data_IF_333460976890
#
_entry.id   IF_333460976890
#
_cell.length_a   1.000
_cell.length_b   1.000
_cell.length_c   1.000
_cell.angle_alpha   90.00
_cell.angle_beta   90.00
_cell.angle_gamma   90.00
#
_symmetry.space_group_name_H-M   'P 1'
#
loop_
_entity.id
_entity.type
_entity.pdbx_description
1 polymer ?
#
# COMPACT_ATOMS: atom_id res chain seq x y z
N UNK A 1 -5.45 -3.72 23.70
CA UNK A 1 -5.89 -4.12 22.19
C UNK A 1 -6.65 -3.66 21.53
N UNK A 2 -5.83 -2.00 21.42
CA UNK A 2 -6.85 -0.85 20.43
C UNK A 2 -5.39 -0.23 20.02
N UNK A 3 -5.35 -0.68 18.27
CA UNK A 3 -4.18 -0.13 17.65
C UNK A 3 -3.85 -0.83 16.07
N UNK A 4 -5.34 -1.17 15.69
CA UNK A 4 -4.96 -2.11 14.44
C UNK A 4 -5.87 -1.12 13.32
N UNK A 5 -6.74 -0.18 13.93
CA UNK A 5 -7.27 1.07 12.91
C UNK A 5 -6.71 2.16 12.69
N UNK A 6 -6.20 2.34 11.63
CA UNK A 6 -5.81 3.75 10.99
C UNK A 6 -4.69 3.43 9.69
N UNK A 7 -4.55 2.68 8.48
CA UNK A 7 -3.66 2.48 7.80
C UNK A 7 -4.32 2.58 6.27
N UNK A 8 -5.61 2.62 6.48
CA UNK A 8 -6.27 2.77 4.60
C UNK A 8 -6.43 3.85 4.17
N UNK A 9 -5.66 4.95 3.60
CA UNK A 9 -6.35 6.03 3.06
C UNK A 9 -4.46 6.78 2.39
N UNK A 10 -4.15 5.74 1.66
CA UNK A 10 -3.73 6.38 0.18
C UNK A 10 -4.42 5.59 -1.08
N UNK A 11 -4.78 6.20 -2.21
CA UNK A 11 -4.88 5.85 -3.62
C UNK A 11 -4.35 3.79 -3.74
N UNK A 12 -5.10 3.21 -3.84
CA UNK A 12 -4.44 1.91 -4.64
C UNK A 12 -3.64 2.37 -5.67
N UNK A 13 -2.55 1.91 -5.60
CA UNK A 13 -1.81 1.63 -6.69
C UNK A 13 -2.19 0.14 -7.21
N UNK A 14 -2.94 0.02 -8.25
CA UNK A 14 -3.60 -1.62 -8.35
C UNK A 14 -2.25 -1.43 -9.40
N UNK A 15 -1.58 -2.91 -8.92
CA UNK A 15 -0.64 -3.97 -9.11
C UNK A 15 -1.84 -4.70 -10.58
N UNK A 16 -1.42 -4.00 -11.74
CA UNK A 16 -2.25 -5.08 -12.91
C UNK A 16 -1.59 -6.05 -13.51
N UNK A 17 -2.07 -7.15 -12.97
CA UNK A 17 -1.80 -8.65 -13.29
C UNK A 17 -2.92 -8.80 -15.09
N UNK A 18 -2.24 -8.57 -15.50
CA UNK A 18 -2.31 -8.59 -17.43
C UNK A 18 -3.34 -9.79 -17.90
N UNK A 19 -4.22 -9.40 -18.00
CA UNK A 19 -5.11 -10.73 -18.80
C UNK A 19 -5.34 -10.45 -20.49
N UNK A 20 -4.96 -11.60 -20.65
CA UNK A 20 -4.63 -12.00 -22.34
C UNK A 20 -5.81 -11.61 -22.90
N UNK A 21 -6.58 -10.32 -24.03
CA UNK A 21 -7.02 -10.10 -25.00
C UNK A 21 -6.40 -11.00 -26.28
N UNK A 22 -7.54 -12.80 -26.01
CA UNK A 22 -7.02 -13.57 -27.38
C UNK A 22 -7.90 -13.19 -28.07
N UNK A 23 -7.74 -12.13 -29.40
CA UNK A 23 -8.30 -11.56 -30.62
C UNK A 23 -7.25 -12.08 -31.87
N UNK A 24 -7.49 -13.68 -32.42
CA UNK A 24 -6.68 -13.51 -33.62
C UNK A 24 -6.68 -13.16 -34.90
N UNK A 25 -6.24 -11.92 -35.16
CA UNK A 25 -5.61 -11.37 -36.64
C UNK A 25 -4.56 -11.48 -37.13
N UNK A 26 -4.27 -12.20 -37.88
CA UNK A 26 -2.43 -12.60 -38.17
C UNK A 26 -2.12 -11.20 -39.04
N UNK A 27 -1.02 -10.64 -38.85
CA UNK A 27 -0.29 -9.53 -38.69
C UNK A 27 0.78 -10.02 -39.15
N UNK A 28 1.80 -9.45 -40.27
CA UNK A 28 2.90 -10.15 -40.95
C UNK A 28 4.31 -10.57 -39.50
N UNK A 29 4.75 -11.46 -39.99
CA UNK A 29 5.31 -11.97 -38.78
C UNK A 29 6.90 -11.18 -38.37
N UNK A 30 7.15 -9.66 -39.00
CA UNK A 30 8.42 -9.74 -38.59
C UNK A 30 7.76 -8.41 -37.80
N UNK A 31 7.05 -8.24 -37.22
CA UNK A 31 6.65 -7.03 -36.19
C UNK A 31 6.03 -7.86 -34.96
N UNK A 32 5.85 -9.18 -35.01
CA UNK A 32 5.30 -10.20 -33.57
C UNK A 32 6.84 -10.39 -32.60
N UNK A 33 7.90 -10.53 -32.97
CA UNK A 33 8.78 -10.91 -32.20
C UNK A 33 8.86 -9.45 -31.03
N UNK A 34 9.17 -8.38 -31.14
CA UNK A 34 9.26 -7.26 -30.14
C UNK A 34 8.01 -7.31 -29.60
N UNK A 35 6.87 -8.06 -29.88
CA UNK A 35 5.61 -7.49 -29.00
C UNK A 35 5.68 -8.31 -28.20
N UNK A 36 5.62 -9.93 -28.83
CA UNK A 36 5.78 -11.24 -27.79
C UNK A 36 6.97 -10.81 -26.91
N UNK A 37 7.75 -10.26 -27.11
CA UNK A 37 9.33 -10.22 -25.95
C UNK A 37 8.49 -9.28 -24.90
N UNK A 38 7.98 -8.07 -25.57
CA UNK A 38 7.32 -7.21 -24.30
C UNK A 38 6.42 -7.81 -23.64
N UNK A 39 5.11 -8.46 -24.21
CA UNK A 39 4.22 -9.76 -23.66
C UNK A 39 5.19 -10.48 -22.42
N UNK A 40 5.68 -11.14 -22.72
CA UNK A 40 6.32 -12.21 -22.18
C UNK A 40 7.57 -11.28 -20.73
N UNK A 41 7.70 -10.19 -20.85
CA UNK A 41 8.44 -9.26 -19.79
C UNK A 41 6.77 -8.55 -18.74
N UNK A 42 5.93 -8.12 -19.44
CA UNK A 42 5.26 -7.63 -18.58
C UNK A 42 3.99 -8.48 -17.99
N UNK A 43 4.08 -9.95 -18.46
CA UNK A 43 3.58 -11.23 -18.29
C UNK A 43 4.02 -11.72 -16.78
N UNK A 44 5.23 -10.96 -16.61
CA UNK A 44 6.25 -11.97 -15.28
C UNK A 44 6.42 -10.97 -14.70
N UNK A 45 5.89 -10.59 -13.40
CA UNK A 45 5.83 -9.73 -12.64
C UNK A 45 7.93 -9.58 -11.70
N UNK A 46 8.44 -10.59 -11.80
CA UNK A 46 9.70 -10.35 -11.44
C UNK A 46 10.59 -9.21 -12.69
N UNK A 47 10.28 -9.86 -13.95
CA UNK A 47 10.93 -9.28 -15.11
C UNK A 47 9.97 -7.88 -15.19
N UNK A 48 9.23 -7.67 -14.94
CA UNK A 48 8.41 -6.38 -15.29
C UNK A 48 8.96 -5.33 -14.07
N UNK A 49 9.62 -5.61 -12.90
CA UNK A 49 9.94 -5.04 -11.60
C UNK A 49 11.29 -4.48 -11.96
N UNK A 50 12.35 -5.04 -12.68
CA UNK A 50 13.30 -4.55 -13.50
C UNK A 50 13.75 -4.01 -14.93
N UNK A 51 13.07 -5.13 -15.90
CA UNK A 51 12.82 -4.54 -17.29
C UNK A 51 11.65 -3.85 -17.99
N UNK A 52 10.48 -3.28 -16.77
CA UNK A 52 9.59 -1.93 -17.08
C UNK A 52 10.11 -1.55 -18.52
N UNK A 53 11.40 -0.58 -18.32
CA UNK A 53 11.90 0.34 -19.49
C UNK A 53 12.14 -0.86 -20.96
N UNK A 54 12.89 -1.80 -20.80
CA UNK A 54 12.73 -2.65 -22.20
C UNK A 54 11.66 -2.81 -22.46
N UNK A 55 10.88 -3.53 -21.78
CA UNK A 55 9.05 -4.16 -22.15
C UNK A 55 8.80 -2.70 -23.33
N UNK A 56 8.89 -1.22 -22.17
CA UNK A 56 8.59 0.08 -23.12
C UNK A 56 9.09 -0.01 -24.28
N UNK A 57 10.10 -0.25 -24.60
CA UNK A 57 11.10 -0.02 -25.95
C UNK A 57 10.63 -0.67 -26.86
N UNK A 58 10.67 -2.07 -26.43
CA UNK A 58 9.82 -3.19 -27.00
C UNK A 58 8.71 -3.19 -27.85
N UNK A 59 7.46 -2.44 -27.06
CA UNK A 59 6.36 -2.04 -27.44
C UNK A 59 6.39 -0.61 -28.17
N UNK A 60 6.83 0.57 -28.16
CA UNK A 60 7.32 1.57 -28.85
C UNK A 60 8.06 0.88 -30.29
N UNK A 61 8.68 0.27 -30.54
CA UNK A 61 9.68 -0.47 -31.68
C UNK A 61 8.88 -1.18 -32.40
N UNK A 62 7.57 -2.26 -31.85
CA UNK A 62 6.95 -2.95 -32.45
C UNK A 62 5.74 -2.14 -33.40
N UNK A 63 5.68 -0.51 -32.48
CA UNK A 63 4.21 0.46 -33.05
C UNK A 63 5.03 1.41 -34.05
N UNK A 64 6.59 1.52 -33.90
CA UNK A 64 7.19 2.10 -34.69
C UNK A 64 6.61 1.43 -36.62
N UNK A 65 6.88 0.11 -36.74
CA UNK A 65 6.90 -0.94 -37.78
C UNK A 65 5.12 -1.19 -38.47
N UNK A 66 4.69 -1.08 -37.09
CA UNK A 66 2.98 -1.31 -37.03
C UNK A 66 2.07 -0.49 -36.86
N UNK A 67 1.78 0.88 -36.77
CA UNK A 67 1.52 1.80 -36.30
C UNK A 67 -0.62 1.33 -36.14
N UNK A 68 -0.72 0.14 -36.48
CA UNK A 68 -2.37 -0.14 -36.99
C UNK A 68 -2.68 -1.06 -35.83
N UNK A 69 -1.44 -1.38 -35.09
CA UNK A 69 -1.47 -2.64 -33.72
C UNK A 69 -2.57 -2.10 -32.72
N UNK A 70 -3.89 -1.95 -32.64
CA UNK A 70 -4.80 -1.63 -31.53
C UNK A 70 -4.18 -2.25 -30.22
N UNK A 71 -3.74 -3.54 -30.25
CA UNK A 71 -3.28 -4.33 -28.92
C UNK A 71 -2.44 -3.63 -28.45
N UNK A 72 -1.58 -3.29 -29.32
CA UNK A 72 -0.02 -3.06 -29.01
C UNK A 72 0.05 -1.56 -28.10
N UNK A 73 -0.82 -0.53 -29.03
CA UNK A 73 -1.14 0.68 -28.37
C UNK A 73 -2.12 0.20 -27.11
N UNK A 74 -2.70 -0.51 -26.86
CA UNK A 74 -3.49 -0.66 -25.37
C UNK A 74 -2.49 -1.25 -24.54
N UNK A 75 -1.80 -2.37 -24.67
CA UNK A 75 -0.48 -3.04 -23.84
C UNK A 75 0.36 -1.87 -23.53
N UNK A 76 0.45 -0.81 -24.10
CA UNK A 76 1.63 -0.21 -23.98
C UNK A 76 0.86 0.94 -22.99
N UNK A 77 -0.36 1.21 -23.48
CA UNK A 77 -1.18 2.10 -22.06
C UNK A 77 -0.81 1.47 -20.78
N UNK A 78 -1.47 0.32 -20.43
CA UNK A 78 -1.47 -0.22 -19.67
C UNK A 78 -0.09 -0.20 -18.74
N UNK A 79 1.11 -0.22 -19.62
CA UNK A 79 2.16 -0.74 -19.14
C UNK A 79 2.57 1.41 -18.45
N UNK A 80 2.39 2.28 -19.14
CA UNK A 80 2.71 3.07 -18.90
C UNK A 80 2.24 3.70 -17.49
N UNK A 81 0.34 3.15 -17.57
CA UNK A 81 -0.62 3.46 -16.15
C UNK A 81 0.39 2.82 -14.88
N UNK A 82 0.75 1.72 -15.06
CA UNK A 82 1.74 0.93 -14.28
C UNK A 82 2.99 1.80 -13.68
N UNK A 83 3.59 2.33 -14.80
CA UNK A 83 4.79 3.38 -14.28
C UNK A 83 4.58 4.33 -13.72
N UNK A 84 3.15 4.55 -13.79
CA UNK A 84 2.42 6.20 -13.27
C UNK A 84 2.80 7.26 -14.31
N UNK A 85 2.95 7.22 -16.07
CA UNK A 85 2.73 7.98 -16.71
C UNK A 85 1.37 7.94 -17.13
N UNK A 86 0.91 8.75 -16.69
CA UNK A 86 -0.84 8.60 -16.98
C UNK A 86 -0.87 9.68 -17.98
N UNK A 87 -0.14 10.12 -18.55
CA UNK A 87 -0.36 11.48 -19.88
C UNK A 87 -0.21 10.64 -20.42
N UNK A 88 0.70 9.96 -20.85
CA UNK A 88 1.57 8.45 -22.22
C UNK A 88 0.63 7.27 -22.20
N UNK A 89 -0.01 6.93 -20.92
CA UNK A 89 -0.72 6.02 -20.49
C UNK A 89 -1.59 6.36 -21.84
N UNK A 90 -3.10 7.82 -21.74
CA UNK A 90 -3.78 8.10 -21.86
C UNK A 90 -3.44 8.00 -23.75
N UNK A 91 -2.78 9.03 -24.17
CA UNK A 91 -2.01 8.64 -25.36
C UNK A 91 -1.91 7.45 -26.35
N UNK A 92 -1.02 6.80 -25.85
CA UNK A 92 -1.54 5.59 -25.94
C UNK A 92 -2.97 5.05 -26.31
N UNK A 93 -3.65 5.21 -25.30
CA UNK A 93 -5.43 4.78 -25.25
C UNK A 93 -6.30 5.00 -26.84
N UNK A 94 -5.44 6.45 -26.87
CA UNK A 94 -5.96 7.32 -27.96
C UNK A 94 -5.52 7.16 -29.42
N UNK A 95 -4.24 6.66 -29.35
CA UNK A 95 -3.61 6.07 -30.40
C UNK A 95 -4.69 4.77 -30.87
N UNK A 96 -4.46 3.68 -29.72
CA UNK A 96 -5.55 2.44 -30.12
C UNK A 96 -7.11 3.04 -30.19
N UNK A 97 -7.85 3.49 -30.09
CA UNK A 97 -9.14 4.53 -30.31
C UNK A 97 -8.96 4.87 -32.09
N UNK A 98 -7.58 5.66 -32.03
CA UNK A 98 -7.85 6.11 -33.86
C UNK A 98 -7.86 5.47 -34.76
N UNK A 99 -7.10 4.15 -34.28
CA UNK A 99 -7.26 2.80 -35.07
C UNK A 99 -8.61 2.30 -35.42
N UNK A 100 -8.97 2.24 -34.07
CA UNK A 100 -10.41 1.47 -33.81
C UNK A 100 -11.04 1.92 -33.01
N UNK A 101 -12.14 2.79 -33.34
CA UNK A 101 -12.86 3.62 -32.68
C UNK A 101 -14.12 3.18 -31.89
N UNK A 102 -14.03 1.91 -31.92
CA UNK A 102 -15.14 0.94 -30.93
C UNK A 102 -14.33 -0.15 -29.68
N UNK A 103 -12.88 0.32 -29.77
CA UNK A 103 -12.23 -0.44 -28.96
C UNK A 103 -12.86 -0.16 -27.58
N UNK A 104 -13.32 -0.89 -27.01
CA UNK A 104 -14.27 -0.92 -25.71
C UNK A 104 -13.37 -0.66 -24.72
N UNK A 105 -12.23 -1.59 -24.37
CA UNK A 105 -11.17 -2.06 -23.26
C UNK A 105 -10.52 -0.06 -23.54
N UNK A 106 -10.38 0.41 -24.18
CA UNK A 106 -9.57 1.37 -24.00
C UNK A 106 -9.96 2.66 -23.91
N UNK A 107 -11.04 2.46 -24.28
CA UNK A 107 -12.54 3.89 -23.92
C UNK A 107 -12.46 3.33 -22.56
N UNK A 108 -12.87 2.36 -21.70
CA UNK A 108 -13.02 2.20 -19.96
C UNK A 108 -11.87 2.42 -19.75
N UNK A 109 -10.18 1.90 -19.86
CA UNK A 109 -8.70 2.78 -19.36
C UNK A 109 -9.19 4.39 -19.14
N UNK A 110 -9.68 5.17 -20.28
CA UNK A 110 -9.71 6.43 -20.59
C UNK A 110 -10.48 6.84 -19.39
N UNK A 111 -11.91 6.57 -18.87
CA UNK A 111 -12.86 6.86 -18.37
C UNK A 111 -12.53 6.15 -16.88
N UNK A 112 -11.51 5.62 -16.42
CA UNK A 112 -10.97 5.21 -15.38
C UNK A 112 -10.20 6.20 -14.93
N UNK A 113 -9.08 6.61 -15.51
CA UNK A 113 -8.20 7.60 -15.36
C UNK A 113 -8.86 9.22 -15.49
N UNK A 114 -10.30 9.73 -16.09
CA UNK A 114 -10.77 10.54 -15.90
C UNK A 114 -11.32 10.24 -14.40
N UNK A 115 -12.24 9.11 -14.13
CA UNK A 115 -12.72 9.00 -12.87
C UNK A 115 -11.54 9.40 -11.28
N UNK A 116 -10.49 8.67 -11.33
CA UNK A 116 -8.83 8.99 -11.06
C UNK A 116 -8.73 10.45 -10.80
N UNK A 117 -8.66 11.43 -12.10
CA UNK A 117 -8.63 12.58 -12.02
C UNK A 117 -9.72 13.50 -11.41
N UNK A 118 -11.24 12.48 -10.94
CA UNK A 118 -12.05 13.21 -9.96
C UNK A 118 -13.91 13.68 -11.27
N UNK A 119 -12.96 13.41 -12.15
CA UNK A 119 -14.57 13.44 -13.55
C UNK A 119 -15.72 12.32 -13.33
N UNK A 120 -16.35 12.36 -12.11
CA UNK A 120 -17.42 11.67 -12.17
C UNK A 120 -18.33 11.41 -12.90
N UNK A 121 -18.40 12.16 -13.95
CA UNK A 121 -19.10 12.08 -15.22
C UNK A 121 -18.56 10.45 -15.90
N UNK A 122 -17.19 10.16 -16.11
CA UNK A 122 -17.00 9.27 -16.22
C UNK A 122 -17.80 7.95 -15.99
N UNK A 123 -18.40 7.56 -14.63
CA UNK A 123 -19.29 6.66 -14.11
C UNK A 123 -20.39 6.53 -15.09
N UNK A 124 -20.82 7.70 -15.99
CA UNK A 124 -21.90 7.16 -17.17
C UNK A 124 -21.44 6.39 -18.40
N UNK A 125 -19.90 6.84 -18.48
CA UNK A 125 -19.36 6.41 -19.93
C UNK A 125 -18.74 4.38 -19.37
N UNK A 126 -19.00 4.20 -18.26
CA UNK A 126 -18.37 2.92 -17.98
C UNK A 126 -19.76 2.23 -18.05
N UNK A 127 -20.61 3.05 -17.75
CA UNK A 127 -21.92 2.48 -17.41
C UNK A 127 -22.67 1.79 -18.86
N UNK A 128 -22.36 3.01 -20.20
CA UNK A 128 -22.97 3.21 -21.10
C UNK A 128 -21.61 1.73 -22.16
N UNK A 129 -20.52 1.61 -21.89
CA UNK A 129 -19.43 0.27 -21.86
C UNK A 129 -20.58 -0.77 -21.52
N UNK A 130 -21.07 -0.88 -20.51
CA UNK A 130 -21.34 -2.10 -19.96
C UNK A 130 -22.51 -2.16 -20.38
N UNK A 131 -23.15 -1.39 -21.04
CA UNK A 131 -24.50 -1.58 -21.49
C UNK A 131 -24.72 -2.57 -22.86
N UNK A 132 -23.01 -2.16 -23.62
CA UNK A 132 -22.90 -2.41 -24.74
C UNK A 132 -22.49 -3.86 -24.97
N UNK A 133 -21.49 -4.16 -23.72
CA UNK A 133 -20.54 -5.39 -23.53
C UNK A 133 -21.03 -5.61 -21.91
N UNK A 134 -21.58 -6.49 -21.94
CA UNK A 134 -22.05 -7.10 -20.67
C UNK A 134 -21.09 -7.88 -19.38
N UNK A 135 -20.09 -8.33 -20.06
CA UNK A 135 -19.10 -8.75 -19.75
C UNK A 135 -17.78 -7.67 -19.38
N UNK A 136 -17.33 -7.10 -20.71
CA UNK A 136 -16.50 -6.19 -20.49
C UNK A 136 -15.97 -6.11 -19.18
N UNK A 137 -14.69 -6.28 -19.02
CA UNK A 137 -13.80 -6.74 -17.97
C UNK A 137 -13.16 -5.29 -17.34
N UNK A 138 -12.12 -4.56 -18.24
CA UNK A 138 -11.92 -3.15 -17.53
C UNK A 138 -12.67 -2.67 -16.83
N UNK A 139 -14.24 -2.16 -17.99
CA UNK A 139 -15.20 -1.35 -17.26
C UNK A 139 -15.84 -1.50 -16.06
N UNK A 140 -15.89 -3.12 -15.71
CA UNK A 140 -16.76 -3.67 -15.13
C UNK A 140 -15.27 -3.66 -12.94
N UNK A 141 -14.40 -3.75 -13.54
CA UNK A 141 -13.10 -4.00 -12.60
C UNK A 141 -12.73 -2.25 -12.38
N UNK A 142 -12.99 -1.62 -13.01
CA UNK A 142 -13.27 -0.04 -12.56
C UNK A 142 -14.19 -0.01 -11.51
N UNK A 143 -15.98 -0.25 -11.80
CA UNK A 143 -16.73 0.11 -11.25
C UNK A 143 -16.86 -0.90 -9.98
N UNK A 144 -16.17 -1.92 -9.79
CA UNK A 144 -15.71 -2.54 -8.76
C UNK A 144 -15.08 -1.69 -8.01
N UNK A 145 -13.64 -0.82 -8.10
CA UNK A 145 -12.42 -0.53 -7.42
C UNK A 145 -13.45 0.76 -6.81
N UNK A 146 -13.85 1.40 -8.01
CA UNK A 146 -14.79 2.49 -6.95
C UNK A 146 -15.78 2.10 -5.92
N UNK A 147 -16.71 1.18 -6.30
CA UNK A 147 -17.28 0.93 -5.18
C UNK A 147 -16.32 0.60 -4.26
N UNK A 148 -15.88 -0.49 -3.89
CA UNK A 148 -14.78 -0.79 -2.94
C UNK A 148 -14.48 0.70 -2.15
N UNK A 149 -14.06 1.43 -2.93
CA UNK A 149 -13.76 3.21 -2.37
C UNK A 149 -14.71 3.47 -2.04
N UNK A 150 -16.31 3.40 -2.59
CA UNK A 150 -17.16 4.02 -1.83
C UNK A 150 -17.45 3.18 -0.66
N UNK A 151 -16.75 2.20 -0.28
CA UNK A 151 -17.63 1.13 0.44
C UNK A 151 -19.11 0.19 0.38
N UNK A 152 -19.22 0.36 -0.70
CA UNK A 152 -20.53 -0.70 -1.76
C UNK A 152 -19.99 -1.80 -2.13
N UNK A 153 -19.85 -2.49 -0.74
CA UNK A 153 -19.37 -3.77 -1.59
C UNK A 153 -20.29 -4.96 -2.07
N UNK A 154 -21.63 -4.43 -2.42
CA UNK A 154 -22.29 -5.40 -2.56
C UNK A 154 -22.19 -4.76 -4.35
N UNK A 155 -22.16 -3.96 -4.68
CA UNK A 155 -21.71 -3.44 -6.13
C UNK A 155 -20.65 -3.75 -6.73
N UNK A 156 -19.45 -3.92 -5.59
CA UNK A 156 -18.13 -4.31 -6.03
C UNK A 156 -18.37 -5.85 -6.59
N UNK A 157 -18.68 -6.50 -5.56
CA UNK A 157 -19.37 -8.16 -5.98
C UNK A 157 -19.47 -8.10 -6.97
N UNK A 158 -21.09 -7.84 -7.15
CA UNK A 158 -21.86 -7.54 -8.71
C UNK A 158 -20.81 -7.47 -9.89
N UNK A 159 -19.85 -5.84 -9.18
CA UNK A 159 -19.59 -6.43 -11.16
C UNK A 159 -18.12 -7.34 -11.05
N UNK A 160 -17.43 -7.51 -10.11
CA UNK A 160 -16.52 -8.39 -10.29
C UNK A 160 -16.88 -10.05 -10.53
N UNK A 161 -18.04 -10.69 -10.31
CA UNK A 161 -18.93 -11.61 -10.44
C UNK A 161 -19.31 -11.63 -11.99
N UNK A 162 -19.46 -10.12 -12.56
CA UNK A 162 -20.03 -10.30 -13.77
C UNK A 162 -18.38 -10.50 -15.08
N UNK A 163 -17.70 -10.29 -14.63
CA UNK A 163 -16.31 -10.48 -14.99
C UNK A 163 -15.63 -12.17 -15.38
N UNK A 164 -15.91 -12.07 -13.65
CA UNK A 164 -15.82 -14.05 -13.39
C UNK A 164 -16.64 -15.15 -14.29
N UNK A 165 -18.00 -14.26 -14.84
CA UNK A 165 -18.74 -15.01 -15.57
C UNK A 165 -18.12 -15.28 -16.88
N UNK A 166 -17.51 -14.10 -17.54
CA UNK A 166 -17.02 -14.30 -18.73
C UNK A 166 -15.05 -14.84 -19.31
N UNK A 167 -14.69 -14.42 -18.02
CA UNK A 167 -13.04 -14.64 -17.65
C UNK A 167 -12.70 -15.22 -16.40
N UNK A 168 -13.17 -15.98 -15.97
CA UNK A 168 -12.63 -16.97 -14.68
C UNK A 168 -11.51 -17.13 -13.70
N UNK A 169 -10.43 -16.48 -15.20
CA UNK A 169 -8.98 -16.17 -14.53
C UNK A 169 -8.98 -14.97 -14.38
N UNK A 170 -9.67 -13.91 -14.55
CA UNK A 170 -9.37 -12.75 -14.39
C UNK A 170 -9.00 -12.28 -13.10
N UNK A 171 -7.86 -12.33 -12.53
CA UNK A 171 -7.16 -11.81 -11.48
C UNK A 171 -7.74 -10.60 -10.66
N UNK A 172 -7.88 -9.96 -11.27
CA UNK A 172 -8.33 -8.59 -10.98
C UNK A 172 -9.63 -8.76 -10.63
N UNK A 173 -11.02 -8.80 -11.20
CA UNK A 173 -12.40 -9.32 -10.91
C UNK A 173 -12.46 -10.41 -9.34
N UNK A 174 -11.25 -11.34 -9.14
CA UNK A 174 -11.32 -12.02 -8.52
C UNK A 174 -10.47 -11.00 -6.87
N UNK A 175 -9.73 -10.66 -7.12
CA UNK A 175 -9.10 -9.71 -6.18
C UNK A 175 -10.32 -8.89 -5.38
N UNK A 176 -10.93 -8.11 -6.52
CA UNK A 176 -11.82 -7.42 -6.22
C UNK A 176 -13.55 -7.87 -5.61
N UNK A 177 -13.47 -9.22 -5.80
CA UNK A 177 -14.66 -9.86 -5.07
C UNK A 177 -13.83 -9.87 -3.63
N UNK A 178 -12.69 -10.49 -3.67
CA UNK A 178 -12.22 -10.99 -2.10
C UNK A 178 -12.24 -9.62 -1.28
N UNK A 179 -11.34 -8.58 -2.06
CA UNK A 179 -11.77 -7.74 -0.81
C UNK A 179 -12.34 -7.37 -0.17
N UNK A 180 -14.09 -7.09 -1.25
CA UNK A 180 -15.38 -6.65 -1.27
C UNK A 180 -15.87 -8.00 0.03
N UNK A 181 -15.96 -9.35 -0.23
CA UNK A 181 -16.35 -10.04 0.55
C UNK A 181 -15.34 -10.17 2.36
N UNK A 182 -14.32 -10.29 2.15
CA UNK A 182 -13.29 -9.74 3.29
C UNK A 182 -13.80 -8.62 4.12
N UNK A 183 -13.99 -6.94 3.57
CA UNK A 183 -14.42 -5.69 4.35
C UNK A 183 -16.10 -5.76 4.73
N UNK A 184 -16.43 -6.98 3.98
CA UNK A 184 -18.11 -7.15 4.46
C UNK A 184 -17.88 -8.30 5.71
N UNK A 185 -16.86 -8.73 6.37
CA UNK A 185 -17.01 -9.52 7.09
C UNK A 185 -17.47 -11.27 7.27
N UNK A 186 -17.16 -11.84 5.48
CA UNK A 186 -17.44 -12.58 4.55
C UNK A 186 -15.97 -13.21 4.44
N UNK A 187 -15.68 -13.48 5.43
CA UNK A 187 -14.17 -13.90 5.42
C UNK A 187 -14.16 -15.53 4.59
N UNK A 188 -15.10 -16.49 4.88
CA UNK A 188 -14.69 -17.90 4.65
C UNK A 188 -15.23 -17.64 2.37
N UNK A 189 -16.15 -16.63 2.02
CA UNK A 189 -16.45 -16.36 0.76
C UNK A 189 -15.04 -16.02 -0.06
N UNK A 190 -14.45 -14.55 1.03
CA UNK A 190 -12.98 -14.10 0.35
C UNK A 190 -11.96 -14.97 0.20
N UNK A 191 -11.68 -16.00 1.09
CA UNK A 191 -10.70 -17.36 1.29
C UNK A 191 -11.22 -17.81 0.27
N UNK A 192 -12.29 -18.89 -0.63
CA UNK A 192 -12.79 -19.28 -1.32
C UNK A 192 -12.76 -18.84 -2.78
N UNK A 193 -12.78 -17.39 -3.09
CA UNK A 193 -12.39 -16.60 -4.25
C UNK A 193 -11.05 -16.36 -4.65
N UNK A 194 -10.35 -16.02 -3.41
CA UNK A 194 -8.73 -16.02 -3.71
C UNK A 194 -7.98 -17.29 -3.92
N UNK A 195 -8.87 -18.46 -3.41
CA UNK A 195 -7.95 -19.85 -3.49
C UNK A 195 -8.23 -20.33 -4.72
N UNK A 196 -9.34 -20.08 -5.55
CA UNK A 196 -10.04 -21.15 -6.58
C UNK A 196 -9.23 -19.75 -7.47
N UNK A 197 -8.51 -18.40 -7.31
CA UNK A 197 -8.02 -17.98 -8.42
C UNK A 197 -6.05 -17.92 -8.61
N UNK A 198 -5.90 -18.19 -7.03
CA UNK A 198 -4.93 -18.90 -6.99
C UNK A 198 -4.37 -20.07 -7.42
N UNK A 199 -5.37 -21.32 -7.53
CA UNK A 199 -4.80 -22.60 -8.57
C UNK A 199 -5.03 -21.92 -10.10
N UNK A 200 -5.14 -21.00 -10.36
CA UNK A 200 -5.11 -20.68 -12.13
C UNK A 200 -3.81 -20.34 -11.98
N UNK A 201 -3.42 -18.90 -11.18
CA UNK A 201 -2.49 -17.77 -11.12
C UNK A 201 -1.57 -17.70 -9.89
N UNK A 202 -0.81 -18.69 -9.44
CA UNK A 202 -0.12 -19.00 -8.17
C UNK A 202 0.92 -18.11 -7.53
N UNK A 203 1.33 -17.34 -8.63
CA UNK A 203 2.39 -16.21 -8.32
C UNK A 203 1.44 -14.53 -8.25
N UNK A 204 0.30 -14.95 -8.18
CA UNK A 204 -0.93 -13.62 -8.04
C UNK A 204 -0.57 -12.88 -6.29
N UNK A 205 0.54 -11.66 -6.02
CA UNK A 205 0.83 -11.54 -5.14
C UNK A 205 -0.22 -10.84 -4.35
N UNK A 206 -1.15 -10.03 -5.59
CA UNK A 206 -2.23 -9.47 -4.70
C UNK A 206 -2.94 -9.85 -3.76
N UNK A 207 -3.06 -11.51 -4.59
CA UNK A 207 -4.22 -12.55 -4.02
C UNK A 207 -3.66 -13.01 -2.66
N UNK A 208 -2.41 -13.27 -3.18
CA UNK A 208 -1.76 -13.89 -1.65
C UNK A 208 -2.04 -12.82 -0.17
N UNK A 209 -1.68 -11.97 -0.89
CA UNK A 209 -1.94 -10.49 0.54
C UNK A 209 -3.29 -10.72 0.95
N UNK A 210 -4.38 -10.77 -0.24
CA UNK A 210 -5.30 -10.76 1.08
C UNK A 210 -6.03 -12.09 1.45
N UNK A 211 -5.11 -12.97 0.96
CA UNK A 211 -5.17 -14.86 1.81
C UNK A 211 -4.32 -14.03 3.35
N UNK A 212 -3.14 -13.51 3.39
CA UNK A 212 -3.09 -13.15 4.12
C UNK A 212 -3.65 -12.77 5.29
N UNK A 213 -4.40 -11.77 5.00
CA UNK A 213 -5.39 -11.09 6.08
C UNK A 213 -6.91 -11.89 6.51
N UNK A 214 -7.09 -12.59 5.10
CA UNK A 214 -8.20 -13.64 5.40
C UNK A 214 -7.41 -14.65 6.65
N UNK A 215 -6.33 -15.18 6.98
CA UNK A 215 -5.85 -16.08 7.39
C UNK A 215 -5.55 -15.45 8.97
N UNK A 216 -5.09 -13.63 9.28
CA UNK A 216 -5.30 -13.28 10.22
C UNK A 216 -6.70 -13.09 11.08
N UNK A 217 -8.05 -12.85 10.20
CA UNK A 217 -9.07 -12.81 10.84
C UNK A 217 -9.21 -13.81 11.16
N UNK A 218 -8.94 -15.29 10.99
CA UNK A 218 -9.00 -16.69 11.21
C UNK A 218 -7.99 -16.39 12.64
N UNK A 219 -7.33 -15.87 13.11
CA UNK A 219 -5.65 -16.22 14.18
C UNK A 219 -5.15 -16.76 13.86
N UNK A 220 -4.81 -17.36 12.08
CA UNK A 220 -3.80 -18.01 12.04
C UNK A 220 -2.62 -17.46 11.54
N UNK A 221 -1.94 -16.62 12.25
CA UNK A 221 -0.80 -16.20 12.05
C UNK A 221 -0.21 -17.10 11.48
N UNK A 222 0.46 -17.92 11.32
CA UNK A 222 1.19 -19.06 10.79
C UNK A 222 0.75 -18.63 9.13
N UNK A 223 0.13 -19.45 8.98
CA UNK A 223 -0.55 -19.03 7.20
C UNK A 223 -0.55 -17.12 6.66
N UNK A 224 -1.16 -16.56 7.63
CA UNK A 224 -1.14 -15.45 7.57
C UNK A 224 0.63 -15.01 7.34
N UNK A 225 1.52 -15.09 7.65
CA UNK A 225 3.02 -15.20 7.55
C UNK A 225 3.36 -15.84 6.13
N UNK A 226 3.08 -16.96 5.95
CA UNK A 226 2.87 -17.87 4.48
C UNK A 226 2.55 -16.87 3.55
N UNK A 227 1.30 -16.58 3.24
CA UNK A 227 0.60 -15.92 2.83
C UNK A 227 1.73 -14.64 2.30
N UNK A 228 1.79 -13.62 3.26
CA UNK A 228 2.66 -12.66 2.98
C UNK A 228 3.94 -12.83 2.72
N UNK A 229 4.02 -13.64 2.69
CA UNK A 229 5.77 -14.28 1.68
C UNK A 229 5.55 -14.54 0.94
N UNK A 230 4.76 -15.52 0.45
CA UNK A 230 4.15 -15.67 -1.41
C UNK A 230 3.75 -14.71 -1.90
N UNK A 231 3.16 -13.72 -1.69
CA UNK A 231 2.74 -12.12 -1.80
C UNK A 231 4.18 -11.41 -2.37
N UNK A 232 5.43 -11.81 -1.62
CA UNK A 232 6.58 -10.46 -1.87
C UNK A 232 7.73 -12.28 -2.48
N UNK A 233 7.14 -13.14 -2.62
CA UNK A 233 7.89 -13.95 -3.92
C UNK A 233 7.73 -13.60 -5.13
N UNK A 234 5.69 -13.03 -5.37
CA UNK A 234 5.20 -13.01 -6.61
C UNK A 234 5.73 -11.12 -7.11
N UNK A 235 5.85 -10.45 -5.94
CA UNK A 235 6.09 -8.91 -6.28
C UNK A 235 7.13 -8.35 -4.84
N UNK A 236 8.34 -8.66 -5.15
CA UNK A 236 9.58 -8.14 -3.65
C UNK A 236 8.45 -6.74 -3.36
N UNK A 237 8.07 -5.76 -4.36
CA UNK A 237 7.89 -4.19 -4.07
C UNK A 237 6.35 -4.25 -3.47
N UNK A 238 5.48 -5.18 -3.80
CA UNK A 238 4.02 -5.32 -3.30
C UNK A 238 4.07 -4.61 -1.77
N UNK A 239 3.97 -3.12 -1.65
CA UNK A 239 3.57 -2.64 -0.42
C UNK A 239 2.74 -3.16 0.53
N UNK A 240 1.49 -3.57 0.07
CA UNK A 240 0.55 -3.84 1.58
C UNK A 240 1.33 -5.16 1.97
N UNK A 241 1.97 -5.94 1.05
CA UNK A 241 2.19 -7.15 1.88
C UNK A 241 3.75 -7.09 2.40
N UNK A 242 4.61 -5.93 2.26
CA UNK A 242 5.72 -5.28 3.07
C UNK A 242 5.12 -4.74 4.27
N UNK A 243 4.66 -3.91 3.99
CA UNK A 243 3.62 -3.56 5.42
C UNK A 243 2.80 -4.53 6.16
N UNK A 244 2.15 -5.32 5.72
CA UNK A 244 1.44 -6.20 6.93
C UNK A 244 2.10 -7.62 7.49
N UNK A 245 3.38 -7.72 6.65
CA UNK A 245 4.32 -8.46 6.98
C UNK A 245 5.05 -8.02 8.39
N UNK A 246 5.71 -6.66 8.40
CA UNK A 246 6.44 -5.99 8.62
C UNK A 246 5.35 -5.91 9.88
N UNK A 247 3.90 -5.27 10.26
CA UNK A 247 3.40 -5.00 11.46
C UNK A 247 2.99 -6.25 12.31
N UNK A 248 2.80 -7.78 11.40
CA UNK A 248 2.54 -8.89 12.13
C UNK A 248 4.23 -9.39 12.72
N UNK A 249 5.24 -8.80 11.71
CA UNK A 249 6.48 -9.25 12.71
C UNK A 249 6.83 -8.41 14.11
N UNK A 250 6.35 -7.40 13.84
CA UNK A 250 6.71 -5.84 15.14
C UNK A 250 5.78 -6.65 16.07
N UNK A 251 4.62 -7.32 16.25
CA UNK A 251 3.81 -7.38 16.78
C UNK A 251 4.37 -8.83 17.52
N UNK A 252 4.57 -9.64 17.19
CA UNK A 252 5.08 -11.15 17.73
C UNK A 252 6.50 -10.40 18.21
N UNK A 253 7.46 -9.49 18.34
CA UNK A 253 8.95 -9.06 18.31
C UNK A 253 9.91 -9.79 17.98
N UNK A 254 9.90 -9.91 16.51
CA UNK A 254 10.58 -10.02 15.49
C UNK A 254 10.82 -8.74 14.92
N UNK A 255 11.92 -8.02 15.36
CA UNK A 255 12.18 -6.89 15.17
C UNK A 255 12.80 -6.10 13.74
N UNK A 256 14.09 -7.34 13.82
CA UNK A 256 15.05 -6.99 12.76
C UNK A 256 14.18 -7.58 11.84
N UNK A 257 13.30 -8.71 11.53
CA UNK A 257 12.80 -8.89 10.05
C UNK A 257 11.84 -7.75 10.21
N UNK A 258 10.92 -7.14 10.74
CA UNK A 258 9.64 -6.06 10.63
C UNK A 258 10.82 -4.88 10.05
N UNK A 259 12.08 -4.60 11.17
CA UNK A 259 12.87 -3.31 10.27
C UNK A 259 13.40 -3.55 9.08
N UNK A 260 13.90 -4.70 8.35
CA UNK A 260 14.10 -4.95 6.59
C UNK A 260 13.27 -4.76 5.92
N UNK A 261 11.62 -4.83 5.98
CA UNK A 261 10.59 -4.64 5.53
C UNK A 261 10.03 -3.42 5.60
N UNK A 262 9.81 -2.70 6.58
CA UNK A 262 9.85 -1.34 6.70
C UNK A 262 11.27 -0.51 5.58
N UNK A 263 12.22 -1.10 5.77
CA UNK A 263 13.71 -0.53 4.99
C UNK A 263 13.12 -0.58 3.59
N UNK A 264 12.43 -1.46 3.47
CA UNK A 264 12.37 -1.76 1.54
C UNK A 264 11.03 -1.17 1.18
N UNK A 265 9.92 -0.86 2.22
CA UNK A 265 9.13 0.04 2.13
C UNK A 265 9.33 1.18 2.16
N UNK A 266 9.73 1.73 2.41
CA UNK A 266 10.95 3.06 2.80
C UNK A 266 11.83 3.54 1.60
N UNK A 267 12.10 2.18 1.08
CA UNK A 267 13.17 2.50 -0.50
C UNK A 267 12.12 3.00 -1.51
N UNK A 268 10.85 2.38 -1.52
CA UNK A 268 10.25 2.69 -2.63
C UNK A 268 8.74 4.02 -2.25
N UNK A 269 8.69 4.04 -1.18
CA UNK A 269 7.73 5.36 -0.46
C UNK A 269 8.73 5.97 0.77
N UNK A 270 9.63 6.75 0.08
CA UNK A 270 11.12 7.25 1.07
C UNK A 270 10.01 8.14 1.95
N UNK A 271 8.90 9.22 2.11
CA UNK A 271 8.35 9.93 2.66
C UNK A 271 7.17 9.24 3.59
N UNK A 272 6.93 8.29 3.60
CA UNK A 272 5.83 7.71 4.73
C UNK A 272 6.30 8.19 5.90
N UNK A 273 5.43 8.81 6.50
CA UNK A 273 5.62 9.11 7.64
C UNK A 273 5.14 7.74 8.52
N UNK A 274 4.01 7.19 7.72
CA UNK A 274 3.76 6.02 8.83
C UNK A 274 4.56 4.50 9.05
N UNK A 275 5.44 4.82 7.68
CA UNK A 275 6.26 3.53 7.71
C UNK A 275 7.28 4.08 8.63
N UNK A 276 7.84 5.17 8.37
CA UNK A 276 8.67 5.74 9.25
C UNK A 276 8.77 5.88 10.91
N UNK A 277 7.45 6.37 11.35
CA UNK A 277 7.27 5.77 12.61
C UNK A 277 7.34 4.28 13.10
N UNK A 278 7.11 3.47 11.98
CA UNK A 278 6.77 1.91 12.51
C UNK A 278 8.02 1.34 12.63
N UNK A 279 8.78 2.13 11.62
CA UNK A 279 10.49 1.68 11.79
C UNK A 279 11.19 2.10 13.31
N UNK A 280 10.41 3.28 13.60
CA UNK A 280 10.78 4.09 14.58
C UNK A 280 10.68 2.88 16.28
N UNK A 281 9.21 1.81 16.07
CA UNK A 281 8.87 0.99 17.00
C UNK A 281 9.56 0.04 16.70
N UNK A 282 9.88 -0.74 15.47
CA UNK A 282 10.80 -1.48 15.28
C UNK A 282 11.67 -0.99 16.19
N UNK A 283 13.00 -0.08 15.90
CA UNK A 283 14.18 0.00 16.83
C UNK A 283 14.49 0.42 18.13
N UNK A 284 13.43 1.12 18.50
CA UNK A 284 12.86 1.14 19.63
C UNK A 284 12.81 -0.42 20.70
N UNK A 285 12.18 -1.42 20.16
CA UNK A 285 12.10 -2.81 20.17
C UNK A 285 13.50 -3.46 20.09
N UNK A 286 14.07 -3.45 19.57
CA UNK A 286 15.67 -3.50 19.03
C UNK A 286 16.42 -2.76 20.21
N UNK A 287 16.26 -1.80 21.29
CA UNK A 287 16.87 -0.76 22.12
C UNK A 287 17.72 -0.21 21.76
N UNK A 288 17.55 0.25 19.97
CA UNK A 288 18.48 1.11 19.50
C UNK A 288 17.67 2.52 19.59
N UNK A 289 17.55 3.59 20.75
CA UNK A 289 16.63 4.42 21.23
C UNK A 289 17.49 5.54 20.41
N UNK A 290 18.44 5.83 19.89
CA UNK A 290 18.99 6.92 19.59
C UNK A 290 18.40 6.95 18.25
N UNK A 291 18.07 5.64 17.16
CA UNK A 291 17.98 5.78 15.70
C UNK A 291 16.15 5.90 15.77
N UNK A 292 15.87 5.10 16.94
CA UNK A 292 14.25 5.37 17.04
C UNK A 292 13.72 6.64 17.71
N UNK A 293 14.33 7.38 18.40
CA UNK A 293 14.31 9.08 18.29
C UNK A 293 14.34 10.04 17.17
N UNK A 294 15.14 9.22 16.16
CA UNK A 294 15.24 9.98 15.26
C UNK A 294 14.43 10.16 14.11
N UNK A 295 14.11 8.90 13.58
CA UNK A 295 12.75 8.27 13.25
C UNK A 295 11.55 8.70 13.48
N UNK A 296 10.97 8.96 14.77
CA UNK A 296 10.01 9.70 15.21
C UNK A 296 10.15 10.99 14.74
N UNK A 297 11.05 11.60 15.15
CA UNK A 297 11.52 13.24 14.74
C UNK A 297 11.23 13.04 13.20
N UNK A 298 11.68 12.11 12.82
CA UNK A 298 11.59 12.32 10.82
C UNK A 298 10.11 12.37 10.73
N UNK A 299 9.18 11.43 11.16
CA UNK A 299 7.76 11.07 10.92
C UNK A 299 7.19 12.25 11.04
N UNK A 300 7.55 13.11 12.40
CA UNK A 300 7.32 14.47 12.60
C UNK A 300 7.51 15.73 11.57
N UNK A 301 8.53 15.25 11.03
CA UNK A 301 9.24 16.21 9.89
C UNK A 301 8.24 16.19 8.54
N UNK A 302 8.22 14.75 8.07
CA UNK A 302 7.04 14.56 7.35
C UNK A 302 5.60 14.89 7.42
N UNK A 303 5.18 14.93 8.55
CA UNK A 303 3.61 14.87 8.94
C UNK A 303 3.47 15.88 10.26
N UNK A 304 3.89 16.87 10.03
CA UNK A 304 3.73 18.04 12.08
C UNK A 304 2.15 17.80 12.29
N UNK A 305 2.26 17.50 13.47
CA UNK A 305 1.41 16.73 14.18
C UNK A 305 0.78 15.88 14.36
N UNK A 306 1.89 14.71 14.16
CA UNK A 306 1.72 13.69 13.99
C UNK A 306 1.93 12.84 15.59
N UNK A 307 0.60 12.61 16.20
CA UNK A 307 0.00 12.59 17.87
C UNK A 307 0.83 10.92 17.75
N UNK A 308 0.94 10.07 17.32
CA UNK A 308 1.66 8.77 17.52
C UNK A 308 2.99 8.70 17.62
N UNK A 309 3.39 9.84 17.06
CA UNK A 309 5.01 10.09 16.24
C UNK A 309 5.24 10.54 17.89
N UNK A 310 4.34 11.73 18.10
CA UNK A 310 4.69 12.43 19.51
C UNK A 310 4.46 11.36 21.14
N UNK A 311 3.32 10.96 20.79
CA UNK A 311 3.60 9.71 22.55
C UNK A 311 4.58 8.96 22.00
N UNK A 312 4.59 8.36 21.01
CA UNK A 312 6.19 7.54 20.84
C UNK A 312 7.57 8.24 21.51
N UNK A 313 7.84 9.68 21.01
CA UNK A 313 8.78 10.10 21.63
C UNK A 313 8.84 10.62 23.20
N UNK A 314 7.86 10.93 23.52
CA UNK A 314 7.10 11.00 25.34
C UNK A 314 7.39 9.28 25.53
N UNK A 315 7.12 8.57 25.34
CA UNK A 315 7.34 7.21 25.82
C UNK A 315 9.00 7.10 25.78
N UNK A 316 9.78 7.17 24.70
CA UNK A 316 10.87 6.66 24.66
C UNK A 316 11.67 7.64 25.51
N UNK A 317 11.47 9.24 25.65
CA UNK A 317 12.27 10.02 26.15
C UNK A 317 11.95 9.47 28.04
N UNK A 318 11.02 9.21 28.38
CA UNK A 318 10.29 9.19 29.55
C UNK A 318 11.00 7.79 30.43
N UNK A 319 10.65 6.70 29.47
CA UNK A 319 11.38 5.22 29.84
C UNK A 319 12.44 4.42 29.76
N UNK A 320 13.31 4.89 28.91
CA UNK A 320 14.28 4.15 27.59
C UNK A 320 15.51 4.75 28.23
N UNK A 321 15.22 6.46 27.31
CA UNK A 321 16.17 7.21 27.71
C UNK A 321 16.49 8.27 29.07
N UNK A 322 15.54 8.30 30.15
CA UNK A 322 15.41 9.08 30.80
C UNK A 322 15.79 10.64 30.65
N UNK A 323 15.84 11.10 29.77
CA UNK A 323 15.88 12.41 29.05
C UNK A 323 14.17 13.28 29.92
N UNK A 324 14.32 13.63 30.95
CA UNK A 324 13.15 14.33 31.67
C UNK A 324 13.08 15.38 30.86
N UNK A 325 14.07 16.44 30.31
CA UNK A 325 13.60 17.23 28.93
C UNK A 325 12.81 17.10 28.33
N UNK A 326 13.15 16.27 27.54
CA UNK A 326 12.71 15.83 26.32
C UNK A 326 11.22 15.65 26.62
N UNK A 327 11.47 14.19 27.48
CA UNK A 327 10.19 13.68 28.28
C UNK A 327 8.98 14.43 28.42
N UNK A 328 9.20 15.46 29.40
CA UNK A 328 8.30 16.85 29.54
C UNK A 328 8.19 17.61 28.35
N UNK A 329 9.12 18.37 27.30
CA UNK A 329 8.60 18.42 26.08
C UNK A 329 7.43 17.38 25.80
N UNK A 330 7.79 16.43 25.26
CA UNK A 330 6.52 15.51 24.28
C UNK A 330 5.40 15.05 25.02
N UNK A 331 5.56 14.62 25.86
CA UNK A 331 4.26 14.58 26.71
C UNK A 331 3.81 16.03 27.22
N UNK A 332 3.80 17.00 26.98
CA UNK A 332 3.15 18.60 26.97
C UNK A 332 2.69 18.56 25.41
N UNK A 333 3.50 18.41 24.61
CA UNK A 333 2.65 18.21 23.09
C UNK A 333 1.41 17.78 22.90
N UNK A 334 2.21 16.07 23.41
CA UNK A 334 0.58 15.18 23.18
C UNK A 334 -0.32 15.59 23.78
N UNK A 335 -0.40 15.85 25.24
CA UNK A 335 -1.80 16.13 25.91
C UNK A 335 -1.95 17.28 24.90
N UNK A 336 -1.41 18.54 24.65
CA UNK A 336 -2.21 19.37 24.13
C UNK A 336 -2.97 19.18 22.79
N UNK A 337 -2.68 18.26 21.82
CA UNK A 337 -2.66 17.65 20.54
C UNK A 337 -4.30 16.60 21.32
N UNK A 338 -4.44 16.30 21.91
CA UNK A 338 -5.91 15.11 22.43
C UNK A 338 -6.52 15.57 23.53
N UNK A 339 -7.74 15.06 23.67
CA UNK A 339 -8.63 15.25 24.50
C UNK A 339 -8.19 14.12 25.81
N UNK A 340 -9.37 14.76 26.70
CA UNK A 340 -8.95 14.08 28.19
C UNK A 340 -9.71 12.37 28.27
N UNK A 341 -10.55 12.33 27.25
CA UNK A 341 -11.09 11.36 26.69
C UNK A 341 -10.48 10.09 26.04
N UNK A 342 -9.18 10.69 25.35
CA UNK A 342 -8.59 9.51 25.17
C UNK A 342 -7.80 8.58 25.78
N UNK A 343 -7.75 7.78 25.69
CA UNK A 343 -7.39 5.95 26.32
C UNK A 343 -5.99 6.66 26.87
N UNK A 344 -5.40 7.07 26.23
CA UNK A 344 -3.41 7.39 26.95
C UNK A 344 -3.31 8.61 26.73
N UNK A 345 -4.55 9.36 27.53
CA UNK A 345 -4.31 10.51 28.41
C UNK A 345 -4.23 10.57 29.40
N UNK A 346 -4.33 9.74 30.81
CA UNK A 346 -4.08 9.46 31.97
C UNK A 346 -2.84 8.84 32.25
N UNK A 347 -2.31 8.01 30.99
CA UNK A 347 -0.87 7.55 31.04
C UNK A 347 0.16 8.59 31.09
N UNK A 348 -0.10 9.04 30.00
CA UNK A 348 0.92 10.25 29.68
C UNK A 348 1.26 11.61 30.46
N UNK A 349 -0.43 12.04 31.11
CA UNK A 349 -0.23 12.90 31.85
C UNK A 349 0.55 12.33 33.36
N UNK A 350 0.67 11.05 33.66
CA UNK A 350 1.35 10.44 34.62
C UNK A 350 2.98 10.62 34.58
N UNK A 351 3.33 10.16 33.24
CA UNK A 351 4.32 10.31 32.67
C UNK A 351 5.02 12.11 32.76
N UNK A 352 4.59 12.98 32.48
CA UNK A 352 4.54 14.23 32.50
C UNK A 352 4.92 14.49 34.79
N UNK A 353 3.75 14.50 34.43
CA UNK A 353 4.31 14.88 36.17
C UNK A 353 5.49 14.40 36.66
N UNK A 354 5.81 13.00 36.57
CA UNK A 354 7.10 12.26 36.81
C UNK A 354 8.18 12.80 36.34
N UNK A 355 8.34 13.23 35.13
CA UNK A 355 9.58 14.47 34.43
C UNK A 355 9.33 15.28 34.79
N UNK A 356 8.41 16.52 35.10
CA UNK A 356 8.33 17.30 36.05
C UNK A 356 8.89 17.10 37.47
N UNK A 357 8.58 16.60 38.62
CA UNK A 357 8.67 16.24 39.87
C UNK A 357 10.28 15.75 39.97
N UNK A 358 10.64 15.13 38.72
CA UNK A 358 12.84 14.60 38.37
C UNK A 358 13.30 16.19 38.22
N UNK A 359 13.09 16.54 37.07
CA UNK A 359 13.77 17.64 36.64
C UNK A 359 13.73 18.85 37.98
N UNK A 360 12.60 19.13 39.16
CA UNK A 360 12.94 20.12 39.56
C UNK A 360 13.72 19.37 41.25
N UNK A 361 13.51 18.10 41.01
CA UNK A 361 14.67 17.38 42.08
C UNK A 361 16.27 18.19 41.32
N UNK A 362 16.28 17.37 40.09
CA UNK A 362 17.61 17.61 39.79
C UNK A 362 18.60 19.11 39.79
N UNK A 363 17.06 20.33 39.86
CA UNK A 363 17.28 22.13 39.72
C UNK A 363 17.96 21.95 40.76
N UNK A 364 17.26 21.61 42.30
CA UNK A 364 17.63 21.83 43.38
C UNK A 364 18.80 21.30 43.93
N UNK A 365 19.70 19.79 43.37
CA UNK A 365 20.45 18.86 44.00
C UNK A 365 21.96 20.55 43.14
N UNK A 366 21.46 21.09 41.93
CA UNK A 366 22.66 21.58 41.12
C UNK A 366 22.57 22.89 41.57
N UNK A 367 21.59 23.53 42.32
CA UNK A 367 21.94 24.69 42.64
C UNK A 367 23.06 25.22 43.85
N UNK A 368 23.36 26.62 44.69
CA UNK A 368 24.30 27.01 44.78
C UNK A 368 24.48 26.56 46.14
N UNK A 369 23.64 25.83 46.72
CA UNK A 369 24.08 25.56 48.28
C UNK A 369 24.87 24.25 48.39
N UNK A 370 25.30 23.58 47.61
CA UNK A 370 25.62 22.14 48.04
C UNK A 370 27.60 22.62 48.03
N UNK A 371 27.75 23.33 48.26
CA UNK A 371 29.30 23.53 48.78
C UNK A 371 29.72 24.78 49.76
N UNK A 372 29.24 24.38 51.12
CA UNK A 372 29.49 25.21 52.32
C UNK A 372 30.02 24.21 53.98
N UNK A 373 30.18 23.26 53.60
CA UNK A 373 30.76 22.51 54.80
C UNK A 373 32.01 23.59 55.51
N UNK A 374 31.18 23.94 56.40
CA UNK A 374 32.51 24.87 57.01
C UNK A 374 33.25 24.21 57.99
N UNK A 375 34.98 23.77 57.67
CA UNK A 375 35.46 23.31 58.67
C UNK A 375 35.73 24.25 60.13
N UNK A 376 35.49 23.21 61.16
CA UNK A 376 35.42 24.14 62.12
C UNK A 376 37.36 23.54 62.39
N UNK A 377 37.43 25.14 63.14
CA UNK A 377 38.87 25.48 63.19
C UNK A 377 38.46 26.31 65.01
N UNK A 378 39.37 26.53 65.82
CA UNK A 378 41.08 26.39 65.87
C UNK A 378 41.11 25.12 66.97
#
# INVERSE_FOLDING_TARGET
>A
MTGFHTMFSTLGKLALATTLAAGALVAPAVAAAPFDQAMSIVSDPKALATRSGEAEQLFRQCLSGAPDNVEGWFNLGLLLERKGDLAGARDAYQKALGVKADYLPAQARIAGLDLAAGNTAALDKLEAIIKEDAFQAEARNILAEYALAQGDYAKAILHSRNVLVGDPRNVNASLNAAIAYYRQGLIDQAGLIATSALEKEPNAAALHNIMGLVYLSKDDTRSATEQFTAALDGDPNNMDALLNLAALELAYGNFESALKHFDQALKIRPRDAGVVLSRGVALRGLERFDEAQAAYEQALTLKPGFIDAEYNLCVLNHQFKSDWAQAKRWCSTYLGHIDAANPKYKEVQKRLKAAEATLKILQEKTGPGAGGGTAPAP
#
